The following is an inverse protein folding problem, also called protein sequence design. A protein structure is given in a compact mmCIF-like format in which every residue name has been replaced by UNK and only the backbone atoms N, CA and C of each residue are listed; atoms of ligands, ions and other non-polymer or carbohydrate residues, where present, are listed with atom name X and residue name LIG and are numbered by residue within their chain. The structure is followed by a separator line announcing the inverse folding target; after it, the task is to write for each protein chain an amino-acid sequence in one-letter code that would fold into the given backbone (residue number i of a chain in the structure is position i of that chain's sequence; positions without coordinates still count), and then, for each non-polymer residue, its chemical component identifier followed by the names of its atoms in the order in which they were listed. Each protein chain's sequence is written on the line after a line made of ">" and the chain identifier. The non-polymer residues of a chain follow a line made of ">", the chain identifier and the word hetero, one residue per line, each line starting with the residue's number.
data_IF_805369804339
#
_entry.id   IF_805369804339
#
_cell.length_a   1.000
_cell.length_b   1.000
_cell.length_c   1.000
_cell.angle_alpha   90.00
_cell.angle_beta   90.00
_cell.angle_gamma   90.00
#
_symmetry.space_group_name_H-M   'P 1'
#
loop_
_entity.id
_entity.type
_entity.pdbx_description
1 polymer ?
#
# COMPACT_ATOMS: atom_id res chain seq x y z
N UNK A 1 3.39 22.14 41.28
CA UNK A 1 2.39 21.47 40.36
C UNK A 1 3.18 20.05 40.05
N UNK A 2 2.20 19.33 40.64
CA UNK A 2 2.53 17.77 40.90
C UNK A 2 2.89 16.83 40.09
N UNK A 3 3.58 15.90 39.96
CA UNK A 3 4.12 14.84 39.21
C UNK A 3 3.47 13.62 38.06
N UNK A 4 2.28 13.96 38.57
CA UNK A 4 0.85 13.31 38.05
C UNK A 4 0.31 13.74 36.75
N UNK A 5 0.46 15.11 36.52
CA UNK A 5 0.34 15.82 35.39
C UNK A 5 1.02 15.43 34.46
N UNK A 6 2.65 15.26 34.15
CA UNK A 6 3.20 14.76 33.79
C UNK A 6 3.25 13.14 32.85
N UNK A 7 2.69 12.32 33.66
CA UNK A 7 2.76 10.83 33.50
C UNK A 7 1.35 10.29 32.93
N UNK A 8 0.45 11.44 32.98
CA UNK A 8 -0.97 11.42 32.48
C UNK A 8 -0.73 11.88 30.69
N UNK A 9 0.44 12.75 30.39
CA UNK A 9 0.84 13.27 29.30
C UNK A 9 0.94 12.40 28.39
N UNK A 10 1.70 11.64 29.16
CA UNK A 10 2.79 10.44 28.51
C UNK A 10 2.24 9.39 27.95
N UNK A 11 0.97 8.74 28.83
CA UNK A 11 0.60 7.79 28.62
C UNK A 11 -0.51 8.21 26.92
N UNK A 12 -1.20 9.25 26.54
CA UNK A 12 -2.00 9.59 25.48
C UNK A 12 -0.62 10.37 24.58
N UNK A 13 0.35 10.43 24.82
CA UNK A 13 1.56 10.45 23.80
C UNK A 13 1.48 9.92 23.18
N UNK A 14 2.14 8.44 23.67
CA UNK A 14 2.13 7.03 22.71
C UNK A 14 0.95 6.23 22.35
N UNK A 15 0.30 6.51 22.44
CA UNK A 15 -1.13 6.53 21.77
C UNK A 15 -1.43 6.94 20.71
N UNK A 16 -1.27 8.54 21.03
CA UNK A 16 -1.52 9.24 19.59
C UNK A 16 -0.41 9.38 18.66
N UNK A 17 0.83 8.90 19.12
CA UNK A 17 1.82 8.43 17.93
C UNK A 17 1.94 7.62 17.01
N UNK A 18 0.74 6.60 17.42
CA UNK A 18 1.05 5.42 16.89
C UNK A 18 -0.52 5.17 15.96
N UNK A 19 -0.82 6.07 15.79
CA UNK A 19 -1.86 6.02 15.13
C UNK A 19 -2.00 6.47 13.52
N UNK A 20 -1.01 7.06 13.06
CA UNK A 20 -0.53 7.74 11.72
C UNK A 20 0.16 6.34 11.09
N UNK A 21 0.62 5.63 12.07
CA UNK A 21 1.31 4.69 11.72
C UNK A 21 1.02 3.35 11.64
N UNK A 22 -0.19 3.07 12.04
CA UNK A 22 -1.37 2.01 12.22
C UNK A 22 -1.91 2.35 10.32
N UNK A 23 -2.38 3.61 10.44
CA UNK A 23 -3.08 3.92 9.05
C UNK A 23 -2.20 3.72 7.77
N UNK A 24 -1.24 3.84 7.71
CA UNK A 24 0.13 3.49 6.60
C UNK A 24 0.29 2.15 6.45
N UNK A 25 -0.01 1.60 7.62
CA UNK A 25 0.46 -0.21 7.83
C UNK A 25 -0.78 -0.53 7.32
N UNK A 26 -1.94 -0.45 7.64
CA UNK A 26 -3.37 -0.71 7.08
C UNK A 26 -3.42 -0.75 5.44
N UNK A 27 -3.03 1.03 4.98
CA UNK A 27 -3.28 1.26 3.48
C UNK A 27 -2.25 0.54 2.88
N UNK A 28 -0.80 0.14 2.91
CA UNK A 28 -0.19 -0.68 2.40
C UNK A 28 -0.47 -2.35 2.57
N UNK A 29 -1.26 -3.12 3.14
CA UNK A 29 -1.54 -3.96 3.81
C UNK A 29 -2.56 -4.45 2.71
N UNK A 30 -3.67 -3.45 2.85
CA UNK A 30 -4.60 -3.10 2.02
C UNK A 30 -4.22 -2.98 0.35
N UNK A 31 -3.12 -2.23 0.06
CA UNK A 31 -3.07 -2.63 -1.94
C UNK A 31 -2.00 -3.33 -1.46
N UNK A 32 -1.05 -4.08 -0.42
CA UNK A 32 -0.80 -5.66 -0.90
C UNK A 32 -1.46 -6.94 -1.11
N UNK A 33 -3.10 -6.81 -0.20
CA UNK A 33 -3.49 -7.38 -0.73
C UNK A 33 -4.54 -7.59 -1.92
N UNK A 34 -4.85 -6.11 -2.33
CA UNK A 34 -5.87 -6.02 -3.58
C UNK A 34 -5.28 -6.32 -4.62
N UNK A 35 -4.03 -7.31 -4.74
CA UNK A 35 -3.45 -7.84 -5.91
C UNK A 35 -3.79 -9.55 -6.17
N UNK A 36 -4.81 -9.64 -4.67
CA UNK A 36 -5.39 -11.45 -4.52
C UNK A 36 -6.45 -11.26 -4.78
N UNK A 37 -7.26 -10.32 -4.45
CA UNK A 37 -8.59 -9.71 -4.61
C UNK A 37 -9.38 -9.95 -5.67
N UNK A 38 -10.46 -9.72 -6.29
CA UNK A 38 -11.24 -10.57 -7.36
C UNK A 38 -10.93 -8.48 -8.23
N UNK A 39 -9.70 -8.54 -9.42
CA UNK A 39 -9.34 -7.98 -10.17
C UNK A 39 -10.75 -8.10 -11.69
N UNK A 40 -11.19 -9.08 -12.29
CA UNK A 40 -11.74 -9.09 -12.91
C UNK A 40 -12.60 -9.86 -12.57
N UNK A 41 -13.98 -9.62 -12.80
CA UNK A 41 -15.39 -11.01 -12.39
C UNK A 41 -15.91 -10.82 -13.72
N UNK A 42 -16.81 -12.25 -13.70
CA UNK A 42 -16.99 -12.57 -14.99
C UNK A 42 -18.69 -12.04 -15.01
N UNK A 43 -18.96 -11.18 -16.08
CA UNK A 43 -20.39 -10.83 -16.26
C UNK A 43 -21.36 -11.80 -16.52
N UNK A 44 -22.84 -11.51 -16.31
CA UNK A 44 -24.12 -13.09 -16.01
C UNK A 44 -23.87 -13.81 -16.85
N UNK A 45 -23.74 -13.65 -17.78
CA UNK A 45 -24.20 -14.39 -18.90
C UNK A 45 -22.56 -15.76 -19.19
N UNK A 46 -21.72 -15.00 -19.19
CA UNK A 46 -20.25 -16.11 -19.29
C UNK A 46 -20.49 -16.93 -17.46
N UNK A 47 -20.61 -15.60 -16.45
CA UNK A 47 -20.36 -16.62 -15.08
C UNK A 47 -21.80 -17.25 -14.83
N UNK A 48 -22.45 -17.42 -15.21
CA UNK A 48 -23.44 -18.40 -15.54
C UNK A 48 -23.08 -19.95 -16.17
N UNK A 49 -22.67 -19.70 -17.62
CA UNK A 49 -21.84 -20.94 -17.97
C UNK A 49 -20.99 -21.11 -16.94
N UNK A 50 -20.08 -20.57 -16.39
CA UNK A 50 -18.73 -20.52 -15.26
C UNK A 50 -19.44 -21.71 -14.61
N UNK A 51 -20.70 -21.09 -13.71
CA UNK A 51 -21.05 -21.77 -12.79
C UNK A 51 -21.94 -23.35 -12.90
N UNK A 52 -22.20 -23.29 -14.04
CA UNK A 52 -23.16 -24.48 -14.32
C UNK A 52 -22.20 -26.22 -14.31
N UNK A 53 -20.61 -25.70 -14.10
CA UNK A 53 -19.99 -26.68 -13.40
C UNK A 53 -18.86 -26.09 -12.94
N UNK A 54 -18.51 -25.94 -11.46
CA UNK A 54 -17.63 -24.79 -11.18
C UNK A 54 -16.41 -25.86 -10.94
N UNK A 55 -16.31 -27.34 -10.46
CA UNK A 55 -15.57 -27.85 -10.33
C UNK A 55 -14.62 -28.05 -11.45
N UNK A 56 -14.95 -28.52 -12.72
CA UNK A 56 -14.34 -28.73 -14.31
C UNK A 56 -13.14 -28.03 -14.04
N UNK A 57 -11.72 -28.44 -14.34
CA UNK A 57 -11.45 -27.89 -14.88
C UNK A 57 -11.02 -26.94 -16.03
N UNK A 58 -10.85 -25.72 -15.86
CA UNK A 58 -11.06 -24.56 -16.96
C UNK A 58 -9.81 -24.15 -17.55
N UNK A 59 -8.60 -24.52 -17.01
CA UNK A 59 -7.01 -24.41 -17.49
C UNK A 59 -6.59 -25.67 -16.81
N UNK A 60 -5.60 -26.38 -17.66
CA UNK A 60 -4.92 -27.38 -16.38
C UNK A 60 -3.87 -26.40 -16.38
N UNK A 61 -3.03 -26.34 -17.58
CA UNK A 61 -1.65 -25.10 -17.40
C UNK A 61 -1.51 -24.39 -15.98
N UNK A 62 -2.88 -24.01 -15.74
CA UNK A 62 -3.15 -22.98 -15.14
C UNK A 62 -3.48 -23.43 -13.39
N UNK A 63 -3.97 -24.86 -13.33
CA UNK A 63 -4.22 -25.37 -12.54
C UNK A 63 -5.83 -25.18 -12.03
N UNK A 64 -6.33 -24.22 -12.91
CA UNK A 64 -8.01 -23.68 -12.24
C UNK A 64 -8.98 -24.32 -12.76
N UNK A 65 -9.50 -24.09 -11.77
CA UNK A 65 -11.24 -24.26 -12.47
C UNK A 65 -12.18 -23.44 -12.57
N UNK A 66 -13.52 -23.53 -13.21
CA UNK A 66 -14.20 -22.57 -13.71
C UNK A 66 -14.55 -21.32 -12.63
N UNK A 67 -14.81 -22.16 -11.43
CA UNK A 67 -14.81 -21.58 -9.97
C UNK A 67 -13.95 -20.27 -10.09
N UNK A 68 -12.72 -20.34 -10.34
CA UNK A 68 -11.70 -19.82 -9.87
C UNK A 68 -11.66 -18.41 -11.03
N UNK A 69 -11.95 -18.96 -12.26
CA UNK A 69 -12.18 -18.09 -13.18
C UNK A 69 -13.64 -17.44 -13.03
N UNK A 70 -14.02 -17.62 -11.95
CA UNK A 70 -15.37 -16.35 -12.26
C UNK A 70 -15.01 -15.12 -11.36
N UNK A 71 -13.94 -14.75 -10.71
CA UNK A 71 -12.99 -13.88 -9.83
C UNK A 71 -11.62 -13.83 -10.35
N UNK A 72 -11.08 -13.42 -11.37
CA UNK A 72 -9.68 -13.20 -11.57
C UNK A 72 -9.31 -12.31 -10.80
N UNK A 73 -7.68 -12.72 -9.61
CA UNK A 73 -6.94 -11.86 -9.31
C UNK A 73 -6.00 -11.19 -10.28
N UNK A 74 -5.30 -10.56 -10.03
CA UNK A 74 -4.34 -9.81 -10.73
C UNK A 74 -3.02 -10.78 -11.63
N UNK A 75 -2.92 -11.63 -9.88
CA UNK A 75 -2.17 -12.64 -10.11
C UNK A 75 -2.03 -13.92 -11.14
N UNK A 76 -3.51 -14.06 -11.06
CA UNK A 76 -4.22 -14.93 -11.96
C UNK A 76 -3.82 -14.91 -13.19
N UNK A 77 -4.09 -13.33 -13.34
CA UNK A 77 -4.03 -12.56 -14.80
C UNK A 77 -2.69 -12.51 -15.58
N UNK A 78 -1.44 -12.16 -14.26
CA UNK A 78 -0.34 -12.61 -14.71
C UNK A 78 0.24 -13.43 -15.15
N UNK A 79 -0.16 -15.01 -14.38
CA UNK A 79 -0.10 -15.83 -14.76
C UNK A 79 -0.53 -16.13 -16.53
N UNK A 80 -1.82 -16.24 -16.60
CA UNK A 80 -2.44 -16.27 -17.79
C UNK A 80 -1.41 -15.24 -19.04
N UNK A 81 -1.04 -14.38 -18.60
CA UNK A 81 -0.25 -13.70 -19.97
C UNK A 81 1.26 -14.14 -19.81
N UNK A 82 1.80 -15.13 -18.41
CA UNK A 82 2.92 -15.62 -18.79
C UNK A 82 2.84 -16.47 -19.57
N UNK A 83 1.54 -17.77 -19.33
CA UNK A 83 1.75 -18.87 -21.08
C UNK A 83 1.12 -18.36 -22.15
N UNK A 84 0.89 -17.31 -22.53
CA UNK A 84 0.83 -16.41 -23.89
C UNK A 84 2.27 -16.38 -24.93
N UNK A 85 3.00 -16.09 -23.69
CA UNK A 85 4.33 -15.79 -24.06
C UNK A 85 5.08 -15.10 -25.31
N UNK A 86 3.68 -14.23 -25.86
CA UNK A 86 4.33 -12.83 -27.02
C UNK A 86 4.37 -11.67 -25.94
N UNK A 87 5.27 -10.90 -26.43
CA UNK A 87 5.70 -9.73 -26.19
C UNK A 87 4.85 -8.64 -25.52
N UNK A 88 3.91 -8.65 -25.83
CA UNK A 88 2.65 -7.89 -25.42
C UNK A 88 2.23 -8.08 -24.14
N UNK A 89 1.76 -9.50 -24.12
CA UNK A 89 1.65 -10.35 -22.68
C UNK A 89 2.63 -10.29 -22.02
N UNK A 90 4.16 -10.40 -21.87
CA UNK A 90 5.60 -10.40 -21.29
C UNK A 90 5.27 -9.07 -20.39
N UNK A 91 5.03 -8.02 -21.68
CA UNK A 91 5.05 -6.59 -20.86
C UNK A 91 4.17 -6.60 -19.96
N UNK A 92 2.83 -6.98 -20.09
CA UNK A 92 1.69 -7.23 -19.20
C UNK A 92 1.98 -7.78 -18.18
N UNK A 93 2.66 -8.84 -17.89
CA UNK A 93 3.10 -9.40 -16.94
C UNK A 93 4.28 -8.76 -15.95
N UNK A 94 5.07 -8.48 -16.92
CA UNK A 94 5.92 -7.74 -16.09
C UNK A 94 5.39 -6.34 -15.17
N UNK A 95 4.66 -5.58 -16.13
CA UNK A 95 3.91 -4.77 -15.06
C UNK A 95 3.25 -4.46 -14.22
N UNK A 96 2.37 -5.71 -13.98
CA UNK A 96 1.59 -6.87 -12.82
C UNK A 96 2.92 -6.94 -12.07
N UNK A 97 3.44 -7.99 -12.02
CA UNK A 97 4.77 -8.36 -11.15
C UNK A 97 5.57 -7.02 -10.84
N UNK A 98 5.68 -6.04 -11.50
CA UNK A 98 6.64 -4.81 -11.38
C UNK A 98 5.11 -4.18 -9.91
N UNK A 99 4.21 -3.88 -10.53
CA UNK A 99 3.67 -3.17 -9.06
C UNK A 99 3.12 -4.25 -8.07
N UNK A 100 3.13 -5.21 -8.00
CA UNK A 100 3.23 -6.11 -7.04
C UNK A 100 4.54 -5.99 -5.97
N UNK A 101 5.74 -5.92 -6.20
CA UNK A 101 6.75 -6.01 -5.93
C UNK A 101 6.61 -4.55 -5.07
N UNK A 102 6.35 -2.98 -6.07
CA UNK A 102 6.28 -2.16 -5.04
C UNK A 102 5.41 -2.10 -4.24
N UNK A 103 4.16 -3.02 -4.43
CA UNK A 103 3.15 -2.68 -3.12
C UNK A 103 3.81 -3.75 -2.09
N UNK A 104 4.74 -4.55 -2.38
CA UNK A 104 5.09 -5.42 -1.14
C UNK A 104 6.60 -4.82 -0.48
N UNK A 105 7.27 -3.83 -1.22
CA UNK A 105 8.26 -2.91 -0.46
C UNK A 105 7.27 -1.58 0.04
N UNK A 106 6.59 -1.05 -0.37
CA UNK A 106 5.91 -0.36 0.23
C UNK A 106 5.13 -1.04 1.43
N UNK A 107 4.87 -1.95 1.88
CA UNK A 107 4.64 -2.73 3.14
C UNK A 107 5.70 -3.08 3.78
N UNK A 108 6.76 -3.50 3.17
CA UNK A 108 8.13 -3.75 4.00
C UNK A 108 8.41 -2.26 4.72
N UNK A 109 8.45 -1.77 3.83
CA UNK A 109 9.14 0.22 4.30
C UNK A 109 8.07 0.31 5.55
N UNK A 110 6.49 0.31 5.35
CA UNK A 110 5.88 0.27 6.22
C UNK A 110 6.26 0.31 7.78
N UNK A 111 6.06 -1.09 7.66
CA UNK A 111 6.43 -2.30 8.80
C UNK A 111 8.18 -1.85 9.55
N UNK A 112 8.80 -1.40 8.43
CA UNK A 112 10.18 -1.15 8.92
C UNK A 112 10.24 0.83 9.68
N UNK A 113 9.13 1.43 9.27
CA UNK A 113 8.64 2.55 10.24
C UNK A 113 9.44 3.53 9.55
N UNK A 114 9.79 3.07 8.07
CA UNK A 114 10.49 3.81 7.15
C UNK A 114 9.28 5.20 6.41
N UNK A 115 9.04 6.03 6.63
CA UNK A 115 7.71 6.83 6.07
C UNK A 115 8.26 7.68 4.60
N UNK A 116 9.61 7.76 4.27
CA UNK A 116 10.03 8.30 3.38
C UNK A 116 10.21 7.32 2.13
N UNK A 117 10.47 6.16 2.07
CA UNK A 117 10.66 4.98 1.44
C UNK A 117 9.79 4.41 0.96
N UNK A 118 8.28 4.32 1.74
CA UNK A 118 7.19 4.13 1.53
C UNK A 118 6.70 4.76 1.21
N UNK A 119 5.89 6.34 1.00
CA UNK A 119 5.60 7.14 -0.01
C UNK A 119 6.47 7.04 -1.14
N UNK A 120 7.48 6.56 -1.34
CA UNK A 120 8.05 6.45 -2.87
C UNK A 120 7.66 5.01 -3.85
N UNK A 121 7.94 4.28 -2.62
CA UNK A 121 6.79 3.04 -3.50
C UNK A 121 5.53 3.08 -3.92
N UNK A 122 4.95 3.54 -2.97
CA UNK A 122 3.62 3.90 -2.88
C UNK A 122 3.32 5.07 -4.32
N UNK A 123 4.21 5.81 -4.54
CA UNK A 123 3.84 6.41 -6.14
C UNK A 123 4.25 5.66 -6.81
N UNK A 124 5.18 5.00 -7.10
CA UNK A 124 5.48 3.48 -8.10
C UNK A 124 4.59 2.51 -7.95
N UNK A 125 4.36 2.11 -6.98
CA UNK A 125 3.41 1.23 -7.23
C UNK A 125 2.00 1.52 -8.11
N UNK A 126 1.50 3.52 -7.54
CA UNK A 126 0.29 3.65 -8.34
C UNK A 126 0.51 3.90 -9.80
N UNK A 127 2.09 4.18 -9.98
CA UNK A 127 1.91 4.88 -11.31
C UNK A 127 1.84 3.35 -12.41
N UNK A 128 2.40 2.25 -12.01
CA UNK A 128 2.37 1.24 -12.24
C UNK A 128 1.19 0.28 -12.40
N UNK A 129 0.40 0.98 -11.02
CA UNK A 129 -1.13 0.45 -11.51
C UNK A 129 -2.37 0.96 -12.39
N UNK A 130 -1.71 2.38 -12.52
CA UNK A 130 -2.43 3.16 -13.76
C UNK A 130 -1.85 2.59 -14.61
N UNK A 131 -0.60 2.30 -15.28
CA UNK A 131 -0.71 1.59 -16.50
C UNK A 131 -1.05 0.59 -16.54
N UNK A 132 -1.14 -0.82 -15.52
CA UNK A 132 -2.18 -1.90 -15.85
C UNK A 132 -3.49 -1.29 -16.57
N UNK A 133 -3.63 -0.54 -15.62
CA UNK A 133 -5.29 0.17 -16.09
C UNK A 133 -5.65 0.26 -17.81
N UNK A 134 -4.44 1.18 -17.55
CA UNK A 134 -4.28 1.55 -19.15
C UNK A 134 -4.10 0.58 -20.27
N UNK A 135 -3.23 -0.34 -20.17
CA UNK A 135 -2.74 -1.56 -20.86
C UNK A 135 -4.45 -2.11 -20.91
N UNK A 136 -5.16 -2.46 -19.53
CA UNK A 136 -6.44 -3.44 -20.26
C UNK A 136 -7.17 -2.64 -20.68
N UNK A 137 -7.42 -1.21 -20.75
CA UNK A 137 -8.22 -0.39 -21.55
C UNK A 137 -7.83 -0.71 -22.93
N UNK A 138 -6.64 -0.53 -23.34
CA UNK A 138 -6.35 -0.72 -24.78
C UNK A 138 -6.12 -2.01 -25.34
N UNK A 139 -5.77 -3.53 -24.44
CA UNK A 139 -6.71 -4.23 -24.97
C UNK A 139 -8.12 -5.05 -25.23
N UNK A 140 -8.56 -3.97 -24.25
CA UNK A 140 -9.96 -4.09 -24.52
C UNK A 140 -10.42 -5.13 -23.45
N UNK A 141 -9.83 -5.79 -22.22
CA UNK A 141 -9.73 -6.79 -21.57
C UNK A 141 -11.18 -6.89 -20.30
N UNK A 142 -11.35 -5.43 -20.10
CA UNK A 142 -12.59 -4.89 -19.63
C UNK A 142 -13.62 -4.30 -19.94
N UNK A 143 -13.65 -4.43 -21.71
CA UNK A 143 -14.52 -3.24 -22.48
C UNK A 143 -15.67 -4.09 -21.93
N UNK A 144 -16.83 -3.15 -22.48
CA UNK A 144 -18.44 -3.68 -22.63
C UNK A 144 -18.53 -5.16 -23.45
N UNK A 145 -18.10 -5.24 -24.01
CA UNK A 145 -17.89 -6.50 -25.01
C UNK A 145 -16.99 -7.37 -24.42
N UNK A 146 -16.44 -7.28 -23.57
CA UNK A 146 -15.92 -8.13 -22.59
C UNK A 146 -16.64 -9.24 -21.68
N UNK A 147 -16.33 -10.55 -21.79
CA UNK A 147 -17.10 -11.61 -21.05
C UNK A 147 -16.64 -10.86 -19.13
N UNK A 148 -16.07 -10.18 -18.87
CA UNK A 148 -15.49 -9.74 -17.41
C UNK A 148 -15.55 -7.97 -17.33
N UNK A 149 -15.60 -8.13 -16.16
CA UNK A 149 -15.69 -6.36 -15.56
C UNK A 149 -15.03 -6.25 -14.29
N UNK A 150 -14.40 -4.82 -14.71
CA UNK A 150 -13.54 -4.45 -13.42
C UNK A 150 -14.41 -4.84 -11.95
N UNK A 151 -13.11 -5.37 -11.31
CA UNK A 151 -13.73 -5.88 -9.77
C UNK A 151 -13.51 -5.31 -8.99
N UNK A 152 -13.52 -5.60 -7.26
CA UNK A 152 -13.66 -4.57 -6.74
C UNK A 152 -12.22 -4.50 -6.30
N UNK A 153 -11.19 -5.25 -6.39
CA UNK A 153 -10.15 -4.83 -6.10
C UNK A 153 -9.43 -3.62 -6.56
N UNK A 154 -9.72 -2.74 -7.42
CA UNK A 154 -9.23 -1.68 -8.25
C UNK A 154 -9.51 -0.51 -7.10
N UNK A 155 -10.72 -0.39 -6.76
CA UNK A 155 -11.33 -0.01 -5.40
C UNK A 155 -10.55 0.26 -4.29
N UNK A 156 -10.36 -1.10 -3.51
CA UNK A 156 -8.93 -1.72 -2.48
C UNK A 156 -7.69 -1.23 -2.84
N UNK A 157 -7.31 -1.26 -4.70
CA UNK A 157 -5.41 -0.36 -4.35
C UNK A 157 -5.78 1.14 -4.51
N UNK A 158 -6.66 1.87 -5.20
CA UNK A 158 -6.62 3.24 -4.68
C UNK A 158 -7.59 3.43 -2.99
N UNK A 159 -7.78 3.23 -2.71
CA UNK A 159 -8.21 3.38 -1.23
C UNK A 159 -6.78 3.20 -0.17
N UNK A 160 -6.13 1.71 -0.51
CA UNK A 160 -4.71 1.51 0.17
C UNK A 160 -3.67 2.26 -0.18
N UNK A 161 -3.67 3.16 -1.31
CA UNK A 161 -2.92 4.04 -1.44
C UNK A 161 -3.06 5.31 -1.42
N UNK A 162 -4.55 5.75 -1.27
CA UNK A 162 -4.89 7.13 -0.30
C UNK A 162 -4.51 6.74 1.11
N UNK A 163 -4.43 5.57 1.80
CA UNK A 163 -4.94 5.88 3.32
C UNK A 163 -2.77 5.11 3.48
N UNK A 164 -1.91 5.03 2.92
CA UNK A 164 -0.76 4.78 2.98
C UNK A 164 -0.40 6.41 3.06
N UNK A 165 -0.39 6.47 2.11
CA UNK A 165 -0.25 7.66 1.50
C UNK A 165 -0.45 9.01 3.05
N UNK A 166 -1.40 9.25 2.78
CA UNK A 166 -1.84 9.97 4.55
C UNK A 166 -1.35 9.47 5.81
N UNK A 167 -1.43 8.05 5.94
CA UNK A 167 -0.48 7.93 7.46
C UNK A 167 0.79 7.56 7.24
N UNK A 168 1.53 7.91 6.25
CA UNK A 168 2.94 8.20 6.30
C UNK A 168 3.13 9.54 6.10
N UNK A 169 2.42 10.77 5.13
CA UNK A 169 2.79 12.30 5.74
C UNK A 169 2.26 12.23 7.12
N UNK A 170 1.11 11.54 7.99
CA UNK A 170 1.32 12.15 8.74
C UNK A 170 2.19 11.46 10.02
N UNK A 171 2.84 10.45 10.10
CA UNK A 171 4.10 9.73 10.45
C UNK A 171 5.33 10.73 10.48
N UNK A 172 5.58 11.40 8.98
CA UNK A 172 6.72 12.55 8.57
C UNK A 172 6.19 13.83 9.60
N UNK A 173 5.32 14.34 9.45
CA UNK A 173 4.79 15.63 10.59
C UNK A 173 4.97 15.28 11.90
N UNK A 174 4.30 14.09 12.44
CA UNK A 174 5.26 13.80 14.16
C UNK A 174 5.94 13.62 14.22
N UNK A 175 6.75 12.82 13.38
CA UNK A 175 8.42 13.20 13.52
C UNK A 175 9.29 14.35 13.45
N UNK A 176 8.97 15.23 12.47
CA UNK A 176 9.40 16.47 12.43
C UNK A 176 9.09 16.80 13.88
N UNK A 177 7.91 17.39 14.17
CA UNK A 177 7.50 17.78 15.37
C UNK A 177 8.74 17.42 16.72
N UNK A 178 8.82 16.32 17.07
CA UNK A 178 9.87 15.55 17.82
C UNK A 178 10.75 15.85 17.54
N UNK A 179 11.47 15.90 16.47
CA UNK A 179 12.91 16.54 16.27
C UNK A 179 13.48 18.15 16.26
N UNK A 180 12.11 18.83 16.08
CA UNK A 180 12.15 20.66 16.77
C UNK A 180 11.73 20.50 17.95
N UNK A 181 11.26 19.87 18.84
CA UNK A 181 11.12 19.69 20.43
C UNK A 181 12.55 19.33 20.88
N UNK A 182 13.20 18.50 20.51
CA UNK A 182 14.56 17.91 21.07
C UNK A 182 15.47 18.80 20.68
N UNK A 183 15.52 19.70 19.89
CA UNK A 183 16.34 20.77 19.24
C UNK A 183 16.39 21.92 20.07
N UNK A 184 14.96 22.20 20.17
CA UNK A 184 14.51 23.12 21.31
C UNK A 184 14.91 23.00 22.87
N UNK A 185 14.81 22.34 23.12
CA UNK A 185 14.92 20.97 24.96
C UNK A 185 16.71 21.83 24.57
N UNK A 186 17.61 20.50 23.65
CA UNK A 186 18.51 20.85 23.63
C UNK A 186 19.52 22.49 23.62
N UNK A 187 19.02 22.93 23.30
CA UNK A 187 19.55 24.56 22.68
C UNK A 187 19.22 25.46 24.64
N UNK A 188 18.11 24.86 25.11
CA UNK A 188 17.93 25.32 25.97
C UNK A 188 18.44 25.06 27.17
N UNK A 189 18.70 23.58 27.29
CA UNK A 189 19.89 23.22 28.29
C UNK A 189 21.64 23.89 28.08
N UNK A 190 21.79 24.31 26.89
CA UNK A 190 23.55 24.59 26.69
C UNK A 190 23.27 26.07 26.86
N UNK A 191 22.06 26.64 26.82
CA UNK A 191 21.82 28.33 27.22
C UNK A 191 22.03 28.21 28.46
N UNK A 192 21.53 27.37 29.49
CA UNK A 192 21.46 27.39 30.56
C UNK A 192 22.86 27.07 31.61
N UNK A 193 23.89 25.98 30.81
CA UNK A 193 24.50 25.29 31.41
C UNK A 193 26.04 26.64 30.75
N UNK A 194 25.74 27.62 29.86
CA UNK A 194 26.85 28.63 29.57
C UNK A 194 26.65 29.84 30.61
N UNK A 195 25.28 29.94 31.19
CA UNK A 195 25.04 31.21 31.72
C UNK A 195 25.64 30.55 33.06
N UNK A 196 25.59 29.29 33.39
CA UNK A 196 26.14 29.43 34.80
C UNK A 196 27.57 29.12 34.88
N UNK A 197 28.32 28.64 33.95
CA UNK A 197 29.58 29.22 33.53
C UNK A 197 30.22 30.68 34.04
N UNK A 198 29.47 31.65 33.47
CA UNK A 198 29.49 32.53 33.36
C UNK A 198 29.65 33.58 34.64
N UNK A 199 28.61 32.87 35.47
CA UNK A 199 28.84 33.31 36.50
C UNK A 199 29.52 32.72 37.35
N UNK A 200 30.68 31.63 37.95
CA UNK A 200 31.18 31.42 38.66
C UNK A 200 33.04 31.54 37.77
N UNK A 201 32.91 32.31 36.98
CA UNK A 201 34.51 33.44 36.85
C UNK A 201 34.30 34.70 37.48
N UNK A 202 33.03 35.08 37.80
CA UNK A 202 32.74 36.57 38.23
C UNK A 202 33.06 37.19 39.50
N UNK A 203 33.77 36.22 40.69
CA UNK A 203 34.11 36.65 42.10
C UNK A 203 35.53 36.23 42.19
#
# INVERSE_FOLDING_TARGET
>A
MTKRTVESACGNCHLKGSLPFIAMLLGALILAASFLLPFGTARKEYREWLSAAPDRVYDEELNMTRRDAINLSLIEIARAFGKAGNLDSSFSMGTIIAAAVFALLTLLFAVLKKPIPAIVFTMLAFGTFLLILKDFDLRGTFSESSSYKLGCACWFAFIGIAAEMFGSILTLVERAKMKKLHIIDGGTAANFADAAAESEKGE
#
